data_IF_351463328815
#
_entry.id   IF_351463328815
#
_cell.length_a   1.000
_cell.length_b   1.000
_cell.length_c   1.000
_cell.angle_alpha   90.00
_cell.angle_beta   90.00
_cell.angle_gamma   90.00
#
_symmetry.space_group_name_H-M   'P 1'
#
loop_
_entity.id
_entity.type
_entity.pdbx_description
1 polymer ?
#
# COMPACT_ATOMS: atom_id res chain seq x y z
N UNK A 1 -21.87 -23.87 32.19
CA UNK A 1 -22.44 -22.61 32.01
C UNK A 1 -21.25 -21.41 32.53
N UNK A 2 -21.02 -21.14 31.28
CA UNK A 2 -19.89 -20.18 31.18
C UNK A 2 -20.20 -18.93 30.35
N UNK A 3 -20.36 -17.89 31.48
CA UNK A 3 -20.56 -16.55 31.18
C UNK A 3 -19.66 -15.88 29.40
N UNK A 4 -19.95 -15.88 28.52
CA UNK A 4 -19.37 -15.36 27.83
C UNK A 4 -19.58 -13.72 28.30
N UNK A 5 -18.35 -12.77 29.11
CA UNK A 5 -18.18 -11.89 29.07
C UNK A 5 -16.74 -11.62 28.16
N UNK A 6 -16.99 -10.86 27.23
CA UNK A 6 -15.85 -10.23 26.23
C UNK A 6 -17.09 -9.37 25.33
N UNK A 7 -15.64 -8.60 24.57
CA UNK A 7 -16.20 -7.36 23.56
C UNK A 7 -16.70 -8.34 22.37
N UNK A 8 -17.17 -9.56 21.94
CA UNK A 8 -18.23 -10.01 21.03
C UNK A 8 -19.56 -9.57 21.26
N UNK A 9 -19.88 -9.25 22.60
CA UNK A 9 -21.28 -8.81 23.04
C UNK A 9 -21.56 -7.38 22.61
N UNK A 10 -20.45 -6.45 22.58
CA UNK A 10 -20.50 -4.77 22.29
C UNK A 10 -20.44 -4.68 20.63
N UNK A 11 -19.86 -5.61 19.67
CA UNK A 11 -20.04 -5.61 18.37
C UNK A 11 -21.12 -6.31 17.77
N UNK A 12 -22.14 -6.87 18.54
CA UNK A 12 -23.23 -7.17 18.00
C UNK A 12 -23.39 -8.28 16.58
N UNK A 13 -22.17 -9.33 17.09
CA UNK A 13 -21.73 -10.55 15.74
C UNK A 13 -22.55 -11.57 16.99
N UNK A 14 -23.98 -11.83 16.82
CA UNK A 14 -24.56 -13.32 17.30
C UNK A 14 -25.84 -13.18 17.42
N UNK A 15 -26.65 -13.66 16.35
CA UNK A 15 -28.38 -13.56 16.29
C UNK A 15 -28.66 -14.42 17.63
N UNK A 16 -29.83 -13.53 18.41
CA UNK A 16 -31.04 -14.04 18.64
C UNK A 16 -31.58 -13.11 19.28
N UNK A 17 -32.64 -12.26 18.36
CA UNK A 17 -33.37 -11.15 18.69
C UNK A 17 -34.64 -11.77 19.61
N UNK A 18 -34.11 -11.95 20.92
CA UNK A 18 -35.72 -11.69 21.71
C UNK A 18 -35.59 -11.84 23.43
N UNK A 19 -35.63 -10.89 23.31
CA UNK A 19 -35.05 -9.73 25.05
C UNK A 19 -33.90 -9.22 25.32
N UNK A 20 -34.24 -8.02 25.02
CA UNK A 20 -34.16 -7.07 26.01
C UNK A 20 -34.10 -5.73 25.47
N UNK A 21 -35.19 -5.08 26.22
CA UNK A 21 -35.49 -3.48 25.83
C UNK A 21 -34.04 -2.85 27.07
N UNK A 22 -33.00 -3.13 26.89
CA UNK A 22 -32.31 -1.32 27.58
C UNK A 22 -31.87 -0.71 26.39
N UNK A 23 -32.43 0.87 26.88
CA UNK A 23 -32.24 2.07 26.32
C UNK A 23 -30.68 2.33 26.38
N UNK A 24 -29.99 2.38 26.00
CA UNK A 24 -28.67 3.19 25.84
C UNK A 24 -27.26 2.12 25.06
N UNK A 25 -27.35 1.30 24.33
CA UNK A 25 -26.62 0.98 23.74
C UNK A 25 -26.16 1.33 22.00
N UNK A 26 -26.24 3.01 21.99
CA UNK A 26 -25.65 3.32 21.10
C UNK A 26 -24.90 2.46 19.89
N UNK A 27 -24.83 1.67 18.94
CA UNK A 27 -23.83 1.02 18.30
C UNK A 27 -22.80 2.16 18.00
N UNK A 28 -21.50 1.54 18.32
CA UNK A 28 -20.13 2.43 17.71
C UNK A 28 -19.99 2.34 16.37
N UNK A 29 -20.54 2.99 15.35
CA UNK A 29 -20.34 3.39 14.61
C UNK A 29 -19.11 3.87 13.70
N UNK A 30 -18.31 4.35 14.55
CA UNK A 30 -16.59 4.59 14.40
C UNK A 30 -15.71 3.63 14.80
N UNK A 31 -16.28 2.47 15.42
CA UNK A 31 -15.40 1.01 15.78
C UNK A 31 -14.82 0.51 14.43
N UNK A 32 -13.54 0.02 13.98
CA UNK A 32 -13.27 -0.73 13.05
C UNK A 32 -12.86 -1.73 13.80
N UNK A 33 -13.55 -3.06 13.39
CA UNK A 33 -12.75 -4.49 13.95
C UNK A 33 -11.69 -4.35 12.91
N UNK A 34 -10.81 -4.68 13.62
CA UNK A 34 -9.23 -5.25 12.96
C UNK A 34 -8.70 -6.33 13.90
N UNK A 35 -8.64 -6.91 13.10
CA UNK A 35 -7.63 -8.96 13.41
C UNK A 35 -9.16 -10.09 13.34
N UNK A 36 -10.08 -9.54 13.50
CA UNK A 36 -10.83 -11.00 13.01
C UNK A 36 -9.76 -11.97 12.45
N UNK A 37 -9.54 -12.99 13.57
CA UNK A 37 -8.40 -14.14 13.24
C UNK A 37 -9.35 -14.77 12.18
N UNK A 38 -10.32 -15.02 11.62
CA UNK A 38 -10.49 -15.41 10.19
C UNK A 38 -10.55 -14.76 8.75
N UNK A 39 -10.11 -13.73 9.17
CA UNK A 39 -10.04 -12.07 7.84
C UNK A 39 -8.46 -12.46 8.19
N UNK A 40 -7.37 -12.94 8.93
CA UNK A 40 -6.07 -12.82 9.40
C UNK A 40 -5.70 -14.19 8.96
N UNK A 41 -6.38 -15.34 8.99
CA UNK A 41 -6.02 -16.75 8.65
C UNK A 41 -6.18 -17.67 7.64
N UNK A 42 -6.43 -16.72 6.39
CA UNK A 42 -6.83 -17.52 4.79
C UNK A 42 -5.63 -18.09 4.53
N UNK A 43 -5.69 -19.05 3.94
CA UNK A 43 -4.37 -19.80 3.35
C UNK A 43 -3.47 -18.59 2.43
N UNK A 44 -4.38 -18.35 1.40
CA UNK A 44 -3.63 -16.87 0.64
C UNK A 44 -3.33 -16.21 1.19
N UNK A 45 -3.39 -15.71 2.64
CA UNK A 45 -3.02 -14.76 3.30
C UNK A 45 -1.83 -15.33 4.47
N UNK A 46 -1.49 -16.50 4.92
CA UNK A 46 -0.85 -16.88 4.92
C UNK A 46 0.56 -17.91 4.43
N UNK A 47 0.27 -17.87 3.45
CA UNK A 47 1.26 -18.42 1.84
C UNK A 47 0.59 -17.08 0.87
N UNK A 48 1.70 -16.41 1.14
CA UNK A 48 1.98 -15.12 0.57
C UNK A 48 1.85 -14.94 -0.89
N UNK A 49 1.05 -16.11 -1.71
CA UNK A 49 0.56 -15.73 -3.10
C UNK A 49 0.16 -15.26 -3.86
N UNK A 50 -0.66 -14.21 -3.03
CA UNK A 50 -1.22 -13.09 -3.54
C UNK A 50 0.00 -11.87 -4.01
N UNK A 51 0.67 -11.55 -2.83
CA UNK A 51 1.72 -10.96 -3.04
C UNK A 51 2.81 -11.02 -3.58
N UNK A 52 3.41 -12.36 -3.45
CA UNK A 52 4.16 -12.92 -4.24
C UNK A 52 4.24 -12.96 -5.76
N UNK A 53 2.90 -12.67 -6.12
CA UNK A 53 1.68 -12.77 -7.16
C UNK A 53 2.14 -11.12 -7.62
N UNK A 54 1.87 -10.22 -7.21
CA UNK A 54 2.00 -8.62 -7.16
C UNK A 54 3.43 -8.16 -7.91
N UNK A 55 4.45 -8.79 -6.34
CA UNK A 55 5.65 -8.43 -6.36
C UNK A 55 6.50 -8.89 -7.63
N UNK A 56 6.60 -10.41 -8.40
CA UNK A 56 6.77 -10.94 -9.37
C UNK A 56 6.23 -9.99 -10.32
N UNK A 57 4.91 -9.87 -10.92
CA UNK A 57 4.25 -8.62 -11.96
C UNK A 57 4.84 -7.25 -11.30
N UNK A 58 4.98 -6.99 -10.43
CA UNK A 58 5.87 -5.52 -10.45
C UNK A 58 7.36 -5.60 -10.98
N UNK A 59 7.72 -6.67 -10.49
CA UNK A 59 9.71 -6.51 -10.64
C UNK A 59 9.32 -6.84 -12.41
N UNK A 60 8.56 -7.62 -12.97
CA UNK A 60 8.58 -7.96 -14.31
C UNK A 60 8.06 -6.85 -14.99
N UNK A 61 7.48 -5.91 -14.83
CA UNK A 61 6.95 -4.54 -15.44
C UNK A 61 8.40 -3.63 -15.30
N UNK A 62 8.95 -3.54 -14.15
CA UNK A 62 10.13 -2.61 -13.90
C UNK A 62 11.05 -2.98 -15.18
N UNK A 63 11.20 -4.94 -14.94
CA UNK A 63 12.79 -5.48 -16.35
C UNK A 63 12.23 -4.60 -17.47
N UNK A 64 11.33 -4.64 -17.98
CA UNK A 64 10.46 -4.46 -19.17
C UNK A 64 11.04 -2.52 -19.61
N UNK A 65 10.55 -1.92 -18.72
CA UNK A 65 10.46 -0.72 -18.71
C UNK A 65 11.89 0.21 -18.15
N UNK A 66 12.97 -0.74 -17.84
CA UNK A 66 13.90 -0.01 -17.58
C UNK A 66 15.04 -0.12 -18.53
N UNK A 67 15.51 1.27 -19.27
CA UNK A 67 16.07 1.56 -20.42
C UNK A 67 17.30 0.78 -20.96
N UNK A 68 17.79 0.95 -21.95
CA UNK A 68 18.77 -0.16 -22.32
C UNK A 68 20.31 0.57 -22.44
N UNK A 69 20.35 2.14 -22.00
CA UNK A 69 21.58 2.18 -21.25
C UNK A 69 21.94 2.15 -19.88
N UNK A 70 21.38 2.20 -18.94
CA UNK A 70 21.40 1.40 -17.80
C UNK A 70 21.80 -0.17 -17.57
N UNK A 71 22.22 -0.78 -18.62
CA UNK A 71 21.84 -1.86 -18.78
C UNK A 71 23.42 -2.87 -18.61
N UNK A 72 23.65 -2.98 -17.39
CA UNK A 72 24.65 -4.07 -17.21
C UNK A 72 24.15 -5.50 -17.62
N UNK A 73 23.59 -6.09 -18.57
CA UNK A 73 23.96 -7.93 -18.05
C UNK A 73 23.82 -8.68 -17.51
N UNK A 74 25.15 -8.21 -16.48
CA UNK A 74 25.03 -8.34 -15.39
C UNK A 74 24.20 -7.90 -13.69
N UNK A 75 23.54 -7.15 -14.11
CA UNK A 75 22.97 -6.52 -13.03
C UNK A 75 21.74 -7.59 -12.00
N UNK A 76 22.38 -7.85 -11.06
CA UNK A 76 21.38 -8.74 -10.31
C UNK A 76 19.73 -8.60 -10.20
N UNK A 77 19.55 -7.14 -10.16
CA UNK A 77 18.13 -6.76 -10.28
C UNK A 77 17.24 -6.82 -11.33
N UNK A 78 18.15 -7.47 -12.57
CA UNK A 78 17.60 -8.00 -13.66
C UNK A 78 17.21 -9.59 -14.30
N UNK A 79 18.21 -9.82 -13.07
CA UNK A 79 17.27 -11.64 -12.98
C UNK A 79 15.87 -12.25 -13.25
N UNK A 80 15.61 -13.04 -13.89
CA UNK A 80 14.06 -13.84 -13.42
C UNK A 80 13.66 -14.07 -12.10
N UNK A 81 12.72 -13.73 -11.86
CA UNK A 81 11.82 -13.94 -10.12
C UNK A 81 12.40 -15.01 -9.55
N UNK A 82 12.91 -16.26 -9.81
CA UNK A 82 13.26 -17.47 -9.80
C UNK A 82 14.46 -17.17 -8.88
N UNK A 83 15.34 -16.24 -9.82
CA UNK A 83 17.31 -16.41 -9.58
C UNK A 83 17.45 -15.02 -8.75
N UNK A 84 16.55 -14.21 -8.68
CA UNK A 84 16.49 -12.71 -8.17
C UNK A 84 17.44 -13.42 -6.39
N UNK A 85 17.93 -12.33 -5.83
CA UNK A 85 18.40 -12.55 -4.34
C UNK A 85 17.27 -11.87 -3.82
N UNK A 86 17.44 -12.94 -2.37
CA UNK A 86 16.09 -12.59 -1.67
C UNK A 86 15.56 -11.28 -1.08
N UNK A 87 16.80 -10.39 -1.10
CA UNK A 87 16.83 -8.92 -0.51
C UNK A 87 15.97 -8.06 -1.69
N UNK A 88 16.00 -8.20 -2.73
CA UNK A 88 15.88 -7.63 -4.19
C UNK A 88 14.35 -8.52 -4.26
N UNK A 89 13.88 -9.58 -3.80
CA UNK A 89 12.19 -10.19 -4.22
C UNK A 89 11.72 -9.70 -2.62
N UNK A 90 12.19 -9.22 -1.79
CA UNK A 90 11.76 -8.50 -0.56
C UNK A 90 11.50 -7.07 -1.07
N UNK A 91 11.99 -6.81 -1.96
CA UNK A 91 12.27 -5.05 -2.55
C UNK A 91 10.89 -4.93 -3.32
N UNK A 92 10.28 -5.97 -4.27
CA UNK A 92 9.17 -6.16 -4.65
C UNK A 92 8.12 -6.38 -3.83
N UNK A 93 8.25 -7.46 -2.78
CA UNK A 93 6.65 -7.88 -2.05
C UNK A 93 6.77 -6.10 -1.24
N UNK A 94 7.67 -5.44 -0.73
CA UNK A 94 7.15 -4.34 0.00
C UNK A 94 6.68 -3.16 -0.66
N UNK A 95 6.89 -3.20 -2.27
CA UNK A 95 6.55 -2.35 -3.63
C UNK A 95 5.03 -2.77 -2.89
N UNK A 96 4.61 -4.39 -3.10
CA UNK A 96 2.98 -4.38 -3.59
C UNK A 96 2.61 -4.48 -2.11
N UNK A 97 2.93 -4.37 -1.20
CA UNK A 97 2.35 -4.23 -0.19
C UNK A 97 2.28 -2.94 0.37
N UNK A 98 2.81 -1.88 0.31
CA UNK A 98 2.30 -0.47 -0.03
C UNK A 98 1.62 0.10 -1.08
N UNK A 99 1.20 -0.84 -1.84
CA UNK A 99 0.14 -0.32 -2.76
C UNK A 99 -1.69 0.52 -2.42
N UNK A 100 -1.99 -0.50 -0.82
CA UNK A 100 -3.11 0.45 -0.46
C UNK A 100 -2.48 1.70 0.19
N UNK A 101 -1.51 1.81 0.50
CA UNK A 101 -0.98 3.49 1.25
C UNK A 101 -0.98 4.28 0.36
N UNK A 102 -0.39 4.21 -0.98
CA UNK A 102 -0.19 4.62 -2.46
C UNK A 102 -1.76 5.04 -2.48
N UNK A 103 -2.53 4.41 -2.92
CA UNK A 103 -4.08 4.22 -2.98
C UNK A 103 -4.92 5.46 -2.01
N UNK A 104 -4.63 5.29 -0.92
CA UNK A 104 -5.14 5.76 0.25
C UNK A 104 -4.87 7.27 0.14
N UNK A 105 -3.81 7.69 -0.24
CA UNK A 105 -3.28 9.18 -0.26
C UNK A 105 -3.73 10.07 -1.33
N UNK A 106 -4.62 9.22 -2.32
CA UNK A 106 -4.76 9.82 -3.21
C UNK A 106 -6.65 9.49 -3.33
N UNK A 107 -6.87 9.25 -2.18
CA UNK A 107 -8.53 9.05 -1.99
C UNK A 107 -9.36 7.97 -2.33
N UNK A 108 -8.32 6.96 -2.88
CA UNK A 108 -8.68 5.89 -3.56
C UNK A 108 -8.49 4.19 -2.88
N UNK A 109 -9.07 3.44 -2.51
CA UNK A 109 -9.11 1.94 -2.01
C UNK A 109 -9.82 1.26 -3.48
N UNK A 110 -8.67 -0.37 -2.87
CA UNK A 110 -8.94 -1.90 -4.05
C UNK A 110 -9.77 -2.48 -3.41
N UNK A 111 -10.27 -2.37 -2.22
CA UNK A 111 -11.68 -2.78 -1.41
C UNK A 111 -13.18 -2.67 -2.35
N UNK A 112 -13.90 -3.69 -2.65
CA UNK A 112 -15.08 -3.59 -3.74
C UNK A 112 -16.00 -2.23 -3.31
N UNK A 113 -16.53 -1.96 -4.25
CA UNK A 113 -17.73 -1.31 -5.24
C UNK A 113 -18.75 -0.99 -4.11
N UNK A 114 -18.37 0.04 -2.95
CA UNK A 114 -19.78 0.54 -2.21
C UNK A 114 -20.86 1.18 -3.41
N UNK A 115 -22.02 1.59 -2.76
CA UNK A 115 -23.00 1.90 -3.39
C UNK A 115 -22.32 3.01 -3.80
N UNK A 116 -22.12 3.82 -5.14
CA UNK A 116 -21.79 5.16 -5.63
C UNK A 116 -20.38 5.89 -5.97
N UNK A 117 -19.39 4.37 -5.36
CA UNK A 117 -17.94 4.61 -5.72
C UNK A 117 -17.96 4.49 -7.16
N UNK A 118 -17.11 5.31 -7.56
CA UNK A 118 -16.70 5.77 -9.23
C UNK A 118 -15.15 4.60 -9.54
N UNK A 119 -15.67 3.50 -10.47
CA UNK A 119 -14.02 2.74 -10.79
C UNK A 119 -12.77 4.01 -11.25
N UNK A 120 -11.68 3.50 -10.79
CA UNK A 120 -10.75 3.77 -11.48
C UNK A 120 -10.11 3.37 -12.59
N UNK A 121 -10.10 4.66 -13.53
CA UNK A 121 -9.73 3.88 -15.09
C UNK A 121 -8.08 4.10 -15.75
N UNK A 122 -7.44 5.07 -14.66
CA UNK A 122 -6.40 5.99 -14.96
C UNK A 122 -6.05 6.87 -13.80
N UNK A 123 -5.05 6.80 -13.44
CA UNK A 123 -4.68 7.93 -12.17
C UNK A 123 -4.40 9.17 -13.14
N UNK A 124 -4.49 10.40 -11.92
CA UNK A 124 -4.64 11.59 -12.82
C UNK A 124 -3.17 12.06 -12.53
N UNK A 125 -2.39 13.13 -13.54
CA UNK A 125 -1.11 13.64 -13.82
C UNK A 125 -0.51 13.85 -12.13
N UNK A 126 -1.00 14.26 -11.00
CA UNK A 126 -1.13 14.77 -10.25
C UNK A 126 -0.59 13.45 -8.99
N UNK A 127 -1.76 12.50 -9.32
CA UNK A 127 -2.19 11.48 -8.75
C UNK A 127 -0.80 10.37 -8.51
N UNK A 128 -0.50 10.51 -10.09
CA UNK A 128 1.00 9.72 -10.12
C UNK A 128 2.02 10.24 -9.79
N UNK A 129 2.49 12.08 -9.63
CA UNK A 129 3.40 12.48 -8.78
C UNK A 129 3.49 12.06 -6.70
N UNK A 130 2.42 11.95 -6.89
CA UNK A 130 1.64 11.77 -5.55
C UNK A 130 2.62 10.60 -4.55
N UNK A 131 1.89 9.56 -5.78
CA UNK A 131 2.52 8.08 -4.96
C UNK A 131 3.60 8.15 -5.45
N UNK A 132 3.96 7.97 -6.68
CA UNK A 132 5.70 8.08 -7.08
C UNK A 132 6.47 8.68 -6.18
N UNK A 133 6.45 9.86 -5.34
CA UNK A 133 7.40 10.78 -4.40
C UNK A 133 7.27 9.60 -3.26
N UNK A 134 6.14 8.75 -2.82
CA UNK A 134 5.75 7.88 -1.54
C UNK A 134 6.69 6.98 -2.56
N UNK A 135 6.72 6.60 -3.81
CA UNK A 135 7.35 4.72 -3.79
C UNK A 135 8.55 5.67 -3.46
N UNK A 136 9.30 6.28 -4.83
CA UNK A 136 10.59 6.39 -4.19
C UNK A 136 11.25 6.40 -2.96
N UNK A 137 10.32 7.54 -1.53
CA UNK A 137 10.66 7.42 -0.59
C UNK A 137 10.63 6.32 0.46
N UNK A 138 9.36 5.12 0.14
CA UNK A 138 9.78 3.93 0.33
C UNK A 138 10.76 3.41 -0.14
N UNK A 139 11.52 3.48 -1.50
CA UNK A 139 12.43 2.94 -2.15
C UNK A 139 13.72 2.91 -1.08
N UNK A 140 13.79 4.32 -1.12
CA UNK A 140 14.88 5.41 -0.08
C UNK A 140 15.24 4.49 1.30
N UNK A 141 13.79 4.49 2.41
CA UNK A 141 13.93 4.06 3.58
C UNK A 141 13.92 2.21 3.29
N UNK A 142 13.59 1.56 2.72
CA UNK A 142 14.23 0.04 2.69
C UNK A 142 15.73 -0.17 2.39
N UNK A 143 16.14 0.91 1.23
CA UNK A 143 17.70 1.16 1.11
C UNK A 143 18.76 1.84 2.23
N UNK A 144 18.35 2.41 3.05
CA UNK A 144 19.05 3.35 3.76
C UNK A 144 18.70 1.95 5.55
N UNK A 145 17.85 0.89 5.50
CA UNK A 145 17.46 -0.03 6.31
C UNK A 145 18.24 -1.01 6.17
N UNK A 146 18.65 -1.18 4.52
CA UNK A 146 19.50 -2.43 4.08
C UNK A 146 20.77 -2.14 4.04
N UNK A 147 21.38 -1.22 4.84
CA UNK A 147 22.54 -0.35 5.10
C UNK A 147 23.29 0.07 3.89
N UNK A 148 22.05 0.29 2.56
CA UNK A 148 22.79 1.29 1.49
C UNK A 148 23.20 2.69 1.56
N UNK A 149 24.30 3.37 0.87
CA UNK A 149 24.73 4.67 0.93
C UNK A 149 24.73 5.00 -0.08
N UNK A 150 25.00 6.56 -0.29
CA UNK A 150 24.96 7.07 -1.37
C UNK A 150 26.36 6.99 -2.28
N UNK A 151 26.42 6.71 -4.04
CA UNK A 151 27.91 6.16 -4.70
C UNK A 151 27.24 5.93 -5.79
N UNK A 152 28.45 5.76 -6.74
CA UNK A 152 27.89 4.77 -7.81
C UNK A 152 27.60 3.56 -7.75
N UNK A 153 26.54 3.24 -8.52
CA UNK A 153 25.52 1.87 -8.57
C UNK A 153 26.74 0.88 -8.28
N UNK A 154 26.73 -0.29 -7.06
CA UNK A 154 27.42 -1.16 -6.69
C UNK A 154 26.85 -1.67 -6.09
N UNK A 155 25.89 -3.15 -6.02
CA UNK A 155 24.96 -4.15 -5.64
C UNK A 155 25.70 -4.47 -4.06
N UNK A 156 27.01 -5.25 -4.25
CA UNK A 156 27.59 -6.03 -3.48
C UNK A 156 28.40 -4.94 -1.86
N UNK A 157 28.86 -3.67 -3.21
CA UNK A 157 29.12 -2.48 -1.82
C UNK A 157 28.27 -2.21 -1.50
N UNK A 158 26.55 -2.37 -1.75
CA UNK A 158 25.27 -1.39 -1.57
C UNK A 158 24.96 0.23 -1.74
N UNK A 159 25.48 0.25 -2.97
CA UNK A 159 25.99 1.68 -3.05
C UNK A 159 24.96 2.14 -4.25
N UNK A 160 24.17 2.91 -4.59
CA UNK A 160 23.31 3.62 -5.54
C UNK A 160 23.17 4.98 -5.61
N UNK A 161 23.60 5.96 -6.82
CA UNK A 161 23.23 7.22 -7.05
C UNK A 161 22.06 7.61 -6.87
N UNK A 162 21.31 6.90 -7.17
CA UNK A 162 19.99 7.21 -6.95
C UNK A 162 19.15 7.89 -5.09
N UNK A 163 20.04 7.68 -4.00
CA UNK A 163 19.68 7.91 -2.63
C UNK A 163 19.56 9.23 -2.65
N UNK A 164 19.09 9.83 -3.22
CA UNK A 164 18.68 11.30 -3.53
C UNK A 164 17.41 11.78 -2.97
N UNK A 165 16.95 13.02 -3.01
CA UNK A 165 15.72 13.49 -2.27
C UNK A 165 14.96 13.60 -3.40
N UNK A 166 14.02 13.40 -3.49
CA UNK A 166 12.87 13.30 -4.98
C UNK A 166 13.19 14.37 -6.13
N UNK A 167 13.33 15.69 -5.47
CA UNK A 167 13.68 16.64 -6.36
C UNK A 167 14.61 16.69 -6.98
N UNK A 168 15.92 16.22 -6.28
CA UNK A 168 17.50 16.14 -6.84
C UNK A 168 17.31 15.08 -8.01
N UNK A 169 16.32 14.35 -8.45
CA UNK A 169 16.57 13.06 -8.54
C UNK A 169 16.63 13.68 -10.04
N UNK A 170 16.87 12.93 -11.62
CA UNK A 170 16.80 13.53 -12.77
C UNK A 170 15.15 12.81 -13.12
N UNK A 171 14.70 13.33 -13.93
CA UNK A 171 13.32 13.11 -14.72
C UNK A 171 13.12 11.46 -15.01
N UNK A 172 14.18 11.53 -15.87
CA UNK A 172 13.82 10.21 -16.42
C UNK A 172 14.22 8.76 -15.23
N UNK A 173 15.07 8.98 -13.78
CA UNK A 173 14.89 8.39 -13.10
C UNK A 173 13.91 8.05 -12.21
N UNK A 174 12.99 9.56 -12.05
CA UNK A 174 11.40 9.65 -11.09
C UNK A 174 10.83 8.68 -11.91
N UNK A 175 10.81 8.77 -13.74
CA UNK A 175 9.68 8.15 -14.56
C UNK A 175 9.94 6.22 -14.15
N UNK A 176 10.57 6.03 -13.13
CA UNK A 176 10.31 4.28 -12.70
C UNK A 176 9.39 4.12 -11.83
N UNK A 177 9.41 5.41 -10.54
CA UNK A 177 8.59 5.48 -9.78
C UNK A 177 7.27 5.80 -10.38
N UNK A 178 6.90 6.56 -11.23
CA UNK A 178 6.02 6.37 -12.10
C UNK A 178 5.04 5.74 -12.70
N UNK A 179 6.10 5.29 -13.26
CA UNK A 179 5.65 3.81 -14.34
C UNK A 179 5.22 2.32 -12.63
N UNK A 180 6.11 2.28 -12.23
CA UNK A 180 5.68 1.16 -11.40
C UNK A 180 4.01 1.93 -10.39
N UNK A 181 3.65 2.87 -10.05
CA UNK A 181 2.22 3.68 -9.56
C UNK A 181 1.23 3.51 -11.05
N UNK A 182 1.49 3.82 -11.93
CA UNK A 182 0.55 2.97 -13.17
C UNK A 182 0.33 1.65 -13.35
N UNK A 183 1.47 1.24 -12.93
CA UNK A 183 0.99 -0.28 -13.02
C UNK A 183 0.30 -0.85 -11.71
N UNK A 184 -0.02 0.04 -11.10
CA UNK A 184 -1.23 -0.58 -9.67
C UNK A 184 -2.28 -0.85 -10.35
N UNK A 185 -2.79 0.00 -11.32
CA UNK A 185 -4.24 -0.91 -11.79
C UNK A 185 -4.33 -2.32 -12.23
N UNK A 186 -3.10 -2.65 -13.13
CA UNK A 186 -3.17 -3.90 -13.61
C UNK A 186 -2.80 -4.88 -12.42
N UNK A 187 -1.87 -4.32 -11.56
CA UNK A 187 -2.17 -5.58 -10.17
C UNK A 187 -2.69 -5.67 -9.65
N UNK A 188 -3.74 -4.76 -9.66
CA UNK A 188 -5.18 -4.72 -8.95
C UNK A 188 -5.89 -6.02 -9.39
N UNK A 189 -5.78 -5.83 -10.38
CA UNK A 189 -6.83 -6.89 -11.71
C UNK A 189 -6.42 -8.07 -11.64
N UNK A 190 -4.78 -8.58 -11.00
CA UNK A 190 -4.26 -9.51 -10.88
C UNK A 190 -5.07 -10.61 -9.83
N UNK A 191 -5.19 -9.74 -8.87
CA UNK A 191 -6.09 -10.75 -7.52
C UNK A 191 -7.64 -10.43 -7.78
N UNK A 192 -7.84 -9.78 -9.04
CA UNK A 192 -9.72 -10.24 -9.15
C UNK A 192 -10.14 -8.46 -8.08
N UNK A 193 -9.14 -7.68 -7.74
CA UNK A 193 -9.37 -6.23 -7.77
C UNK A 193 -9.75 -5.37 -8.26
N UNK A 194 -10.48 -4.18 -8.21
CA UNK A 194 -10.48 -2.92 -8.84
C UNK A 194 -10.13 -1.62 -7.73
N UNK A 195 -9.97 -0.59 -8.74
CA UNK A 195 -9.21 0.67 -7.79
C UNK A 195 -10.73 1.12 -7.82
N UNK A 196 -10.80 1.96 -6.53
CA UNK A 196 -12.24 2.72 -6.33
C UNK A 196 -11.87 4.03 -5.84
N UNK A 197 -12.16 5.19 -6.34
CA UNK A 197 -12.76 6.57 -5.74
C UNK A 197 -13.09 6.19 -4.27
N UNK A 198 -12.81 6.22 -3.16
CA UNK A 198 -13.42 6.18 -2.20
C UNK A 198 -14.26 7.57 -1.65
N UNK A 199 -15.17 7.13 -1.52
CA UNK A 199 -16.68 8.95 -1.00
C UNK A 199 -15.22 9.41 0.14
N UNK A 200 -14.95 10.44 0.51
CA UNK A 200 -14.52 10.76 1.61
C UNK A 200 -15.47 11.72 1.99
N UNK A 201 -16.77 11.50 2.94
CA UNK A 201 -17.11 12.46 3.85
C UNK A 201 -15.96 13.37 4.14
N UNK A 202 -16.23 14.77 3.86
CA UNK A 202 -14.67 15.40 4.48
C UNK A 202 -14.72 15.06 5.52
N UNK A 203 -13.33 14.82 6.13
CA UNK A 203 -12.63 15.09 7.26
C UNK A 203 -13.05 16.36 7.68
N UNK A 204 -13.97 16.88 8.74
CA UNK A 204 -14.30 18.28 8.81
C UNK A 204 -13.29 18.53 9.93
N UNK A 205 -12.04 19.75 9.62
CA UNK A 205 -11.20 20.60 10.07
C UNK A 205 -11.52 20.85 11.78
N UNK A 206 -11.28 19.70 12.75
CA UNK A 206 -11.25 20.80 13.85
C UNK A 206 -11.16 22.32 14.02
N UNK A 207 -12.06 23.15 13.97
CA UNK A 207 -12.43 24.56 14.12
C UNK A 207 -11.21 24.70 15.46
N UNK A 208 -9.82 25.25 14.93
CA UNK A 208 -9.25 25.54 16.23
C UNK A 208 -9.83 27.13 16.54
N UNK A 209 -10.75 27.32 17.05
CA UNK A 209 -11.66 28.20 18.00
C UNK A 209 -11.27 27.43 19.65
N UNK A 210 -9.82 27.83 19.68
CA UNK A 210 -9.78 28.42 21.40
C UNK A 210 -9.83 28.98 21.97
N UNK A 211 -11.19 29.53 22.79
CA UNK A 211 -11.55 31.10 23.30
C UNK A 211 -9.75 31.34 24.21
N UNK A 212 -9.53 32.46 23.82
CA UNK A 212 -8.64 32.88 24.55
C UNK A 212 -9.68 33.47 25.83
N UNK A 213 -9.38 33.18 27.25
CA UNK A 213 -10.04 33.61 28.45
C UNK A 213 -10.06 32.99 29.65
N UNK A 214 -8.97 33.43 30.54
CA UNK A 214 -9.12 33.77 31.94
C UNK A 214 -9.87 32.84 32.63
N UNK A 215 -8.76 32.38 34.23
CA UNK A 215 -8.80 32.71 35.04
C UNK A 215 -7.58 32.64 36.05
#
# INVERSE_FOLDING_TARGET
MSEETGLATLLGTDADTSKAEDANTRPMQSCHPFGTTLQSCTLGLLVGGELDLLARAGHENQVEHHPREDRSEEDPSRQPWERLRGNLRESSRQQADHIPVKLRAIGCCSSGAQAGNSPVTEFDPEEVEIMARMEHARWNAERWLDGWTLGPRDHDKKTSPYLLPWDELEDRIQEYDRNAVRNILHLSSLIGEKVYRCCDEPMEHADESRPSGHA
#
